data_IF_321477127983
#
_entry.id   IF_321477127983
#
_cell.length_a   1.000
_cell.length_b   1.000
_cell.length_c   1.000
_cell.angle_alpha   90.00
_cell.angle_beta   90.00
_cell.angle_gamma   90.00
#
_symmetry.space_group_name_H-M   'P 1'
#
loop_
_entity.id
_entity.type
_entity.pdbx_description
1 polymer ?
#
# COMPACT_ATOMS: atom_id res chain seq x y z
N UNK A 1 7.21 -16.96 3.49
CA UNK A 1 8.32 -16.44 2.36
C UNK A 1 8.87 -15.44 2.28
N UNK A 2 9.86 -15.17 1.61
CA UNK A 2 11.17 -14.18 1.65
C UNK A 2 11.08 -13.76 0.19
N UNK A 3 10.88 -12.55 -0.30
CA UNK A 3 11.14 -11.46 -1.34
C UNK A 3 12.21 -10.40 -0.84
N UNK A 4 13.16 -10.15 -2.07
CA UNK A 4 13.83 -8.80 -1.50
C UNK A 4 13.41 -8.38 -3.12
N UNK A 5 13.49 -6.85 -3.14
CA UNK A 5 13.50 -6.20 -3.70
C UNK A 5 14.79 -4.48 -3.69
N UNK A 6 15.60 -4.80 -4.68
CA UNK A 6 16.61 -3.90 -4.65
C UNK A 6 15.71 -2.29 -5.49
N UNK A 7 16.19 -1.44 -4.30
CA UNK A 7 15.50 -0.10 -5.26
C UNK A 7 16.44 0.66 -5.69
N UNK A 8 16.27 1.10 -6.50
CA UNK A 8 16.85 2.41 -7.85
C UNK A 8 17.05 3.74 -6.87
N UNK A 9 17.92 4.36 -6.56
CA UNK A 9 18.22 5.40 -5.94
C UNK A 9 17.69 6.63 -6.76
N UNK A 10 17.09 7.19 -6.48
CA UNK A 10 17.17 8.78 -6.80
C UNK A 10 18.19 9.84 -6.96
N UNK A 11 18.90 9.48 -5.90
CA UNK A 11 19.99 10.58 -4.94
C UNK A 11 20.91 9.51 -4.66
N UNK A 12 22.23 9.90 -5.18
CA UNK A 12 23.21 9.21 -4.46
C UNK A 12 23.97 9.09 -2.96
N UNK A 13 23.88 8.32 -2.57
CA UNK A 13 23.96 7.98 -1.27
C UNK A 13 22.89 8.30 -0.15
N UNK A 14 21.30 8.06 -0.66
CA UNK A 14 20.54 8.23 0.06
C UNK A 14 19.14 7.83 -0.51
N UNK A 15 18.18 7.31 -0.04
CA UNK A 15 16.80 6.67 0.09
C UNK A 15 16.05 7.54 0.54
N UNK A 16 15.11 7.69 -0.88
CA UNK A 16 13.68 8.70 0.22
C UNK A 16 12.66 7.74 -0.06
N UNK A 17 11.94 7.54 0.71
CA UNK A 17 10.53 6.62 1.57
C UNK A 17 9.57 7.89 1.80
N UNK A 18 8.64 7.51 1.26
CA UNK A 18 7.40 8.18 1.25
C UNK A 18 6.57 7.35 2.24
N UNK A 19 5.79 7.51 3.03
CA UNK A 19 4.39 6.60 4.07
C UNK A 19 3.54 7.22 3.94
N UNK A 20 2.51 6.23 3.50
CA UNK A 20 0.85 6.77 4.13
C UNK A 20 0.53 5.59 4.69
N UNK A 21 -0.12 5.62 5.57
CA UNK A 21 -0.95 5.17 6.77
C UNK A 21 -2.51 5.69 7.61
N UNK A 22 -3.12 4.39 7.47
CA UNK A 22 -4.89 4.50 7.97
C UNK A 22 -5.14 4.97 7.09
N UNK A 23 -5.01 5.19 6.04
CA UNK A 23 -5.95 5.93 4.62
C UNK A 23 -7.47 5.17 4.43
N UNK A 24 -7.86 3.96 5.35
CA UNK A 24 -9.11 4.02 5.67
C UNK A 24 -10.32 4.40 4.06
N UNK A 25 -9.39 3.71 3.05
CA UNK A 25 -10.74 3.63 2.00
C UNK A 25 -11.90 3.05 2.05
N UNK A 26 -13.10 4.10 2.29
CA UNK A 26 -14.32 3.76 1.97
C UNK A 26 -15.02 2.75 0.20
N UNK A 27 -15.48 1.82 0.69
CA UNK A 27 -16.22 0.55 -0.71
C UNK A 27 -16.70 1.99 -1.65
N UNK A 28 -17.68 2.80 -1.18
CA UNK A 28 -18.63 3.91 -2.47
C UNK A 28 -18.07 5.20 -2.44
N UNK A 29 -18.05 5.88 -3.74
CA UNK A 29 -17.57 7.10 -3.81
C UNK A 29 -18.05 8.02 -3.05
N UNK A 30 -17.22 8.99 -2.51
CA UNK A 30 -18.24 10.09 -1.60
C UNK A 30 -18.60 9.37 -0.29
N UNK A 31 -18.22 8.00 0.17
CA UNK A 31 -18.32 7.63 1.42
C UNK A 31 -17.52 7.78 2.39
N UNK A 32 -17.71 8.41 3.52
CA UNK A 32 -16.94 9.36 4.65
C UNK A 32 -17.19 8.14 5.98
N UNK A 33 -15.69 8.47 6.59
CA UNK A 33 -15.43 7.83 7.73
C UNK A 33 -15.41 8.99 9.05
N UNK A 34 -16.13 9.12 9.90
CA UNK A 34 -15.98 9.93 10.82
C UNK A 34 -16.14 11.38 10.35
N UNK A 35 -17.10 11.47 9.41
CA UNK A 35 -17.29 13.07 8.37
C UNK A 35 -16.39 13.05 7.47
N UNK A 36 -15.28 12.22 7.03
CA UNK A 36 -14.11 12.47 6.32
C UNK A 36 -14.37 11.66 5.50
N UNK A 37 -14.28 12.47 3.92
CA UNK A 37 -13.95 11.93 2.53
C UNK A 37 -12.66 11.20 2.45
N UNK A 38 -12.09 10.54 2.90
CA UNK A 38 -10.91 9.68 3.32
C UNK A 38 -10.31 9.39 1.84
N UNK A 39 -10.88 8.75 0.75
CA UNK A 39 -10.35 9.06 -0.77
C UNK A 39 -9.70 10.36 -1.01
N UNK A 40 -10.96 11.25 -0.84
CA UNK A 40 -10.48 12.47 -1.52
C UNK A 40 -9.44 13.64 -0.57
N UNK A 41 -8.95 12.93 0.52
CA UNK A 41 -8.08 13.43 1.58
C UNK A 41 -6.72 12.62 1.31
N UNK A 42 -6.86 11.62 1.20
CA UNK A 42 -5.21 10.77 0.55
C UNK A 42 -4.62 11.49 -0.94
N UNK A 43 -6.28 11.55 -1.61
CA UNK A 43 -5.80 12.32 -3.17
C UNK A 43 -5.45 13.70 -2.76
N UNK A 44 -5.93 14.66 -2.11
CA UNK A 44 -5.25 15.93 -1.85
C UNK A 44 -3.92 15.45 -1.04
N UNK A 45 -2.97 14.83 -0.31
CA UNK A 45 -1.91 14.14 0.45
C UNK A 45 -0.74 14.05 -0.49
N UNK A 46 -1.63 13.07 -1.71
CA UNK A 46 -0.88 12.72 -2.95
C UNK A 46 -0.10 13.41 -3.55
N UNK A 47 -1.28 14.74 -4.07
CA UNK A 47 -0.96 15.84 -4.78
C UNK A 47 0.16 16.75 -4.27
N UNK A 48 0.07 17.02 -2.56
CA UNK A 48 0.94 17.60 -2.25
C UNK A 48 2.45 16.88 -2.32
N UNK A 49 2.53 15.76 -1.67
CA UNK A 49 3.57 14.76 -1.98
C UNK A 49 4.34 15.11 -3.11
N UNK A 50 3.55 14.94 -4.17
CA UNK A 50 3.97 15.12 -5.55
C UNK A 50 4.66 16.37 -5.90
N UNK A 51 4.22 17.70 -5.54
CA UNK A 51 5.00 18.64 -5.75
C UNK A 51 6.45 19.24 -5.36
N UNK A 52 6.19 18.56 -3.74
CA UNK A 52 7.92 18.83 -3.00
C UNK A 52 8.31 17.24 -2.58
N UNK A 53 8.38 16.11 -2.91
CA UNK A 53 8.94 14.99 -2.50
C UNK A 53 8.96 14.14 -3.28
N UNK A 54 8.49 13.88 -4.58
CA UNK A 54 8.43 13.07 -5.65
C UNK A 54 9.89 13.50 -6.50
N UNK A 55 10.31 11.80 -7.37
CA UNK A 55 9.52 10.65 -7.02
C UNK A 55 10.61 9.95 -5.94
N UNK A 56 9.97 9.14 -4.71
CA UNK A 56 10.28 8.68 -3.92
C UNK A 56 11.16 7.60 -4.58
N UNK A 57 11.86 7.02 -3.70
CA UNK A 57 12.49 5.68 -3.73
C UNK A 57 11.64 4.53 -3.80
N UNK A 58 10.71 4.66 -2.92
CA UNK A 58 9.68 3.95 -2.32
C UNK A 58 8.55 4.45 -1.64
N UNK A 59 7.56 3.89 -1.68
CA UNK A 59 6.16 3.99 -1.32
C UNK A 59 6.06 3.25 -0.12
N UNK A 60 5.73 3.48 0.84
CA UNK A 60 5.14 2.18 1.98
C UNK A 60 3.63 2.75 2.20
N UNK A 61 2.30 1.80 2.70
CA UNK A 61 1.34 2.04 2.39
C UNK A 61 1.12 1.39 4.01
N UNK A 62 1.03 1.85 5.34
CA UNK A 62 1.69 1.05 6.70
C UNK A 62 -0.12 0.63 7.21
N UNK A 63 -0.76 -0.07 6.87
CA UNK A 63 -2.21 -0.51 8.11
C UNK A 63 -2.87 0.19 7.90
N UNK A 64 -4.39 -0.21 8.27
CA UNK A 64 -5.90 0.12 8.00
C UNK A 64 -6.20 0.87 6.87
N UNK A 65 -5.57 0.13 5.57
CA UNK A 65 -5.49 0.82 4.00
C UNK A 65 -7.29 0.69 3.89
N UNK A 66 -8.23 0.04 3.97
CA UNK A 66 -9.32 0.56 3.72
C UNK A 66 -10.48 0.43 4.88
N UNK A 67 -11.43 0.91 4.99
CA UNK A 67 -12.24 1.33 6.30
C UNK A 67 -13.04 -0.60 6.76
N UNK A 68 -13.47 -0.71 5.53
CA UNK A 68 -14.10 -2.09 5.59
C UNK A 68 -13.44 -3.12 4.82
N UNK A 69 -12.78 -4.43 5.50
CA UNK A 69 -12.29 -5.41 4.11
C UNK A 69 -13.11 -5.81 2.88
N UNK A 70 -13.82 -4.72 2.19
CA UNK A 70 -14.53 -4.84 1.14
C UNK A 70 -13.70 -5.02 -0.45
N UNK A 71 -14.21 -5.72 -1.69
CA UNK A 71 -13.53 -5.59 -3.00
C UNK A 71 -13.32 -4.34 -3.14
N UNK A 72 -14.67 -4.05 -3.21
CA UNK A 72 -14.70 -2.64 -3.66
C UNK A 72 -13.30 -1.59 -3.38
N UNK A 73 -13.60 -1.17 -1.98
CA UNK A 73 -12.63 -0.01 -1.09
C UNK A 73 -11.05 -0.84 -1.40
N UNK A 74 -10.93 -1.70 -1.88
CA UNK A 74 -9.30 -2.25 -1.99
C UNK A 74 -9.47 -1.95 -3.95
N UNK A 75 -10.38 -2.15 -4.84
CA UNK A 75 -10.03 -1.98 -5.78
C UNK A 75 -10.09 -0.24 -6.17
N UNK A 76 -10.67 0.45 -5.74
CA UNK A 76 -10.72 1.68 -5.17
C UNK A 76 -8.98 2.14 -4.99
N UNK A 77 -8.46 1.72 -4.02
CA UNK A 77 -7.18 1.82 -3.56
C UNK A 77 -6.15 1.70 -4.34
N UNK A 78 -6.58 0.49 -5.27
CA UNK A 78 -5.16 -0.05 -6.15
C UNK A 78 -5.63 1.12 -7.36
N UNK A 79 -6.56 1.28 -7.64
CA UNK A 79 -6.51 2.34 -9.06
C UNK A 79 -5.73 3.55 -8.72
N UNK A 80 -5.93 3.88 -7.73
CA UNK A 80 -4.56 5.03 -6.81
C UNK A 80 -3.69 4.73 -6.81
N UNK A 81 -3.13 3.78 -6.38
CA UNK A 81 -1.55 2.96 -6.09
C UNK A 81 -1.29 2.72 -7.50
N UNK A 82 -1.80 2.51 -8.44
CA UNK A 82 -1.04 2.22 -9.47
C UNK A 82 -0.80 3.02 -10.50
N UNK A 83 -0.91 4.39 -10.22
CA UNK A 83 -0.77 5.62 -10.88
C UNK A 83 0.75 6.27 -10.51
N UNK A 84 1.33 5.65 -9.33
CA UNK A 84 2.97 5.87 -9.05
C UNK A 84 3.65 5.08 -9.82
N UNK A 85 5.05 5.66 -10.39
CA UNK A 85 6.12 5.10 -10.98
C UNK A 85 6.95 4.21 -9.72
N UNK A 86 6.71 4.50 -8.34
CA UNK A 86 7.65 4.18 -7.54
C UNK A 86 6.79 2.99 -7.20
N UNK A 87 7.70 1.83 -6.81
CA UNK A 87 7.31 0.71 -5.92
C UNK A 87 6.46 0.98 -4.60
N UNK A 88 5.46 0.05 -4.68
CA UNK A 88 4.55 0.42 -3.30
C UNK A 88 4.21 -0.99 -2.44
N UNK A 89 4.82 -0.64 -1.09
CA UNK A 89 4.76 -1.89 -0.33
C UNK A 89 3.45 -1.17 0.62
N UNK A 90 2.83 -2.26 0.10
CA UNK A 90 1.53 -2.53 1.26
C UNK A 90 1.42 -3.34 2.44
N UNK A 91 1.00 -3.19 3.60
CA UNK A 91 0.93 -3.54 5.26
C UNK A 91 -0.15 -3.77 5.30
N UNK A 92 -1.28 -4.90 5.91
CA UNK A 92 -2.30 -4.90 6.63
C UNK A 92 -1.79 -4.09 7.61
N UNK A 93 -3.42 -3.69 8.56
CA UNK A 93 -3.55 -3.50 9.83
C UNK A 93 -4.88 -3.69 10.06
N UNK A 94 -5.20 -4.13 11.27
CA UNK A 94 -6.63 -4.38 11.82
C UNK A 94 -8.10 -4.46 11.32
N UNK A 95 -8.10 -3.51 10.42
CA UNK A 95 -9.41 -2.98 9.39
C UNK A 95 -9.34 -3.61 7.87
N UNK A 96 -7.79 -4.61 7.73
CA UNK A 96 -7.90 -5.07 6.34
C UNK A 96 -8.35 -6.54 6.39
N UNK A 97 -8.36 -7.46 5.16
CA UNK A 97 -8.42 -8.46 4.83
C UNK A 97 -6.97 -8.88 4.35
N UNK A 98 -5.91 -9.59 5.10
CA UNK A 98 -5.04 -9.31 3.71
C UNK A 98 -5.06 -10.67 2.36
N UNK A 99 -5.62 -11.27 2.49
CA UNK A 99 -5.98 -12.05 1.48
C UNK A 99 -6.57 -11.73 0.53
N UNK A 100 -7.62 -10.84 1.10
CA UNK A 100 -8.73 -9.70 0.16
C UNK A 100 -7.24 -8.84 -0.79
N UNK A 101 -6.60 -8.13 0.16
CA UNK A 101 -5.25 -6.82 0.20
C UNK A 101 -4.67 -7.50 -1.06
N UNK A 102 -4.43 -9.19 -0.74
CA UNK A 102 -3.14 -9.36 -1.95
C UNK A 102 -3.38 -10.08 -2.77
N UNK A 103 -4.76 -10.06 -3.30
CA UNK A 103 -5.57 -10.33 -4.26
C UNK A 103 -5.79 -9.51 -5.32
N UNK A 104 -6.55 -8.13 -4.64
CA UNK A 104 -6.45 -6.99 -4.94
C UNK A 104 -5.52 -5.99 -5.47
N UNK A 105 -4.59 -5.81 -4.68
CA UNK A 105 -2.87 -5.39 -5.10
C UNK A 105 -2.79 -5.85 -5.41
N UNK A 106 -3.01 -6.13 -6.58
CA UNK A 106 -2.06 -7.07 -7.72
C UNK A 106 -1.33 -6.40 -8.97
N UNK A 107 -0.34 -5.49 -8.97
CA UNK A 107 0.41 -4.62 -10.23
C UNK A 107 1.74 -4.85 -10.10
N UNK A 108 2.33 -4.51 -10.84
CA UNK A 108 3.93 -4.23 -11.82
C UNK A 108 4.03 -3.66 -10.56
N UNK A 109 4.21 -2.57 -9.96
CA UNK A 109 4.46 -1.23 -8.89
C UNK A 109 4.12 -1.67 -7.42
N UNK A 110 3.27 -2.90 -7.63
CA UNK A 110 2.42 -3.09 -5.85
C UNK A 110 3.11 -4.50 -5.15
N UNK A 111 3.26 -4.15 -3.99
CA UNK A 111 3.57 -5.89 -3.41
C UNK A 111 2.94 -5.38 -1.95
N UNK A 112 2.39 -6.81 -1.68
CA UNK A 112 1.50 -6.81 -0.17
C UNK A 112 2.54 -7.66 0.51
N UNK A 113 3.08 -7.26 1.91
CA UNK A 113 3.34 -8.69 2.71
C UNK A 113 2.48 -8.12 3.84
N UNK A 114 3.41 -8.92 4.92
CA UNK A 114 2.92 -9.33 6.47
C UNK A 114 3.90 -7.75 7.53
N UNK A 115 5.56 -8.24 6.71
CA UNK A 115 6.49 -7.10 7.24
C UNK A 115 7.12 -6.68 6.39
N UNK A 116 7.86 -5.86 6.62
CA UNK A 116 9.29 -5.52 5.69
C UNK A 116 10.33 -5.40 6.46
N UNK A 117 11.51 -5.27 6.47
CA UNK A 117 12.70 -5.35 6.70
C UNK A 117 13.81 -4.37 5.81
N UNK A 118 14.31 -3.07 5.71
CA UNK A 118 15.06 -2.60 5.31
C UNK A 118 16.43 -3.13 5.54
N UNK A 119 17.47 -2.90 4.56
CA UNK A 119 18.95 -3.61 4.71
C UNK A 119 19.57 -2.67 3.60
N UNK A 120 20.01 -1.66 4.18
CA UNK A 120 20.93 -0.62 3.04
C UNK A 120 19.99 -0.20 2.02
N UNK A 121 19.79 -0.82 0.60
CA UNK A 121 19.55 -0.71 -0.62
C UNK A 121 18.45 -1.97 -0.79
N UNK A 122 18.07 -2.59 0.18
CA UNK A 122 17.42 -4.00 -0.25
C UNK A 122 16.38 -3.70 0.70
N UNK A 123 14.86 -4.04 0.21
CA UNK A 123 13.86 -4.12 1.07
C UNK A 123 13.18 -5.32 1.07
N UNK A 124 13.33 -6.31 2.17
CA UNK A 124 13.23 -7.63 2.40
C UNK A 124 11.55 -7.85 2.60
N UNK A 125 11.06 -8.09 2.09
CA UNK A 125 9.27 -8.31 2.51
C UNK A 125 8.83 -10.04 3.21
N UNK A 126 8.30 -9.70 3.88
CA UNK A 126 7.97 -11.00 4.91
C UNK A 126 6.24 -11.23 4.97
N UNK A 127 6.35 -12.51 3.72
CA UNK A 127 5.20 -13.00 3.93
C UNK A 127 4.60 -13.91 4.86
N UNK A 128 3.37 -13.64 5.40
CA UNK A 128 3.18 -14.85 6.54
C UNK A 128 1.89 -15.49 5.57
N UNK A 129 1.51 -14.92 4.56
CA UNK A 129 0.24 -15.60 3.95
C UNK A 129 0.12 -17.29 3.35
N UNK A 130 0.36 -17.81 3.94
CA UNK A 130 -0.07 -19.30 3.63
C UNK A 130 -1.16 -19.24 2.39
N UNK A 131 -0.87 -20.08 1.74
CA UNK A 131 -1.91 -20.26 1.07
C UNK A 131 -2.75 -20.67 1.27
N UNK A 132 -3.65 -20.40 2.04
CA UNK A 132 -5.24 -20.82 2.67
C UNK A 132 -5.79 -22.14 2.00
N UNK A 133 -4.88 -23.11 1.82
CA UNK A 133 -5.96 -24.35 1.37
C UNK A 133 -7.21 -24.20 2.58
N UNK A 134 -8.15 -23.62 1.49
CA UNK A 134 -9.44 -23.71 1.70
C UNK A 134 -10.32 -25.23 1.66
N UNK A 135 -9.71 -25.85 2.46
CA UNK A 135 -10.08 -26.67 3.05
C UNK A 135 -11.29 -26.73 2.92
N UNK A 136 -13.09 -26.96 2.34
CA UNK A 136 -14.15 -26.21 1.75
C UNK A 136 -14.70 -26.82 3.25
N UNK A 137 -15.11 -25.84 3.72
CA UNK A 137 -16.37 -25.58 4.17
C UNK A 137 -17.72 -25.69 3.69
#
# INVERSE_FOLDING_TARGET
MHRSITLTQQHKGRIDLLQFTDTHICPAPGETFDGVDTEQTLKQVIAHARHKHWPPDAILMTGDLVHEPALAAYERLSAILKTFESPVFCLPGNHDDPSLMHQTLAADNLSTASSIIFSRWIILMLSSFLPETHAGC
#
